data_IF_123630861859
#
_entry.id   IF_123630861859
#
_cell.length_a   1.000
_cell.length_b   1.000
_cell.length_c   1.000
_cell.angle_alpha   90.00
_cell.angle_beta   90.00
_cell.angle_gamma   90.00
#
_symmetry.space_group_name_H-M   'P 1'
#
loop_
_entity.id
_entity.type
_entity.pdbx_description
1 polymer ?
#
# COMPACT_ATOMS: atom_id res chain seq x y z
N UNK A 1 30.88 -18.76 64.39
CA UNK A 1 31.13 -18.08 62.89
C UNK A 1 29.40 -19.16 62.18
N UNK A 2 28.96 -18.10 61.49
CA UNK A 2 27.30 -18.03 60.97
C UNK A 2 28.21 -17.65 59.55
N UNK A 3 27.91 -19.13 58.26
CA UNK A 3 28.13 -18.78 57.25
C UNK A 3 26.84 -18.08 56.53
N UNK A 4 26.91 -17.32 55.63
CA UNK A 4 26.28 -16.31 55.01
C UNK A 4 26.22 -16.89 53.87
N UNK A 5 25.00 -17.76 53.68
CA UNK A 5 24.65 -18.05 52.16
C UNK A 5 24.38 -17.39 51.27
N UNK A 6 24.83 -17.06 50.28
CA UNK A 6 24.33 -15.46 49.34
C UNK A 6 24.03 -16.46 48.00
N UNK A 7 22.72 -16.52 47.77
CA UNK A 7 21.94 -16.72 46.93
C UNK A 7 22.10 -15.75 45.87
N UNK A 8 22.63 -15.79 44.64
CA UNK A 8 22.64 -15.27 43.26
C UNK A 8 21.69 -15.55 42.22
N UNK A 9 20.53 -14.45 42.39
CA UNK A 9 19.14 -14.62 41.65
C UNK A 9 19.94 -14.01 40.33
N UNK A 10 19.86 -15.68 39.01
CA UNK A 10 20.17 -15.10 37.86
C UNK A 10 18.73 -14.60 37.16
N UNK A 11 18.77 -12.91 36.94
CA UNK A 11 17.16 -12.92 35.70
C UNK A 11 17.90 -13.08 34.78
N UNK A 12 17.02 -14.26 34.25
CA UNK A 12 17.24 -14.22 32.42
C UNK A 12 16.31 -13.58 32.01
N UNK A 13 16.80 -12.12 31.53
CA UNK A 13 16.34 -11.48 30.69
C UNK A 13 16.08 -12.15 29.15
N UNK A 14 14.56 -12.52 28.95
CA UNK A 14 14.32 -13.46 27.87
C UNK A 14 14.45 -12.19 26.70
N UNK A 15 14.72 -12.15 25.59
CA UNK A 15 14.36 -11.43 24.30
C UNK A 15 13.01 -11.79 23.61
N UNK A 16 11.79 -10.91 24.06
CA UNK A 16 11.23 -11.13 23.14
C UNK A 16 11.10 -10.92 21.93
N UNK A 17 11.89 -11.91 21.11
CA UNK A 17 11.39 -11.39 19.27
C UNK A 17 10.19 -11.39 19.14
N UNK A 18 9.48 -10.13 18.74
CA UNK A 18 8.26 -9.44 18.18
C UNK A 18 8.38 -10.53 17.03
N UNK A 19 7.05 -11.48 16.80
CA UNK A 19 6.81 -12.15 15.52
C UNK A 19 6.25 -11.15 14.59
N UNK A 20 6.76 -11.26 13.81
CA UNK A 20 6.20 -10.40 12.42
C UNK A 20 4.69 -10.38 12.14
N UNK A 21 3.61 -8.81 12.53
CA UNK A 21 2.44 -9.08 12.38
C UNK A 21 2.08 -9.99 11.66
N UNK A 22 0.81 -10.62 11.01
CA UNK A 22 0.20 -11.13 10.23
C UNK A 22 -0.01 -10.45 8.87
N UNK A 23 -0.30 -10.74 8.01
CA UNK A 23 -1.02 -10.26 6.54
C UNK A 23 -2.26 -8.99 7.28
N UNK A 24 -2.31 -8.42 6.30
CA UNK A 24 -3.73 -7.63 6.36
C UNK A 24 -4.67 -8.41 5.37
N UNK A 25 -5.60 -8.81 6.06
CA UNK A 25 -7.11 -9.67 6.07
C UNK A 25 -8.30 -8.27 6.00
N UNK A 26 -9.40 -9.17 4.60
CA UNK A 26 -10.31 -7.87 4.50
C UNK A 26 -11.12 -8.24 6.02
N UNK A 27 -11.51 -6.77 5.63
CA UNK A 27 -12.14 -6.79 7.31
C UNK A 27 -11.30 -6.35 8.13
N UNK A 28 -10.40 -6.43 7.92
CA UNK A 28 -9.20 -5.92 9.27
C UNK A 28 -8.76 -4.92 9.46
N UNK A 29 -8.51 -3.97 10.45
CA UNK A 29 -7.95 -2.21 9.93
C UNK A 29 -6.41 -1.95 9.83
N UNK A 30 -6.26 -1.76 9.09
CA UNK A 30 -5.00 -1.53 8.67
C UNK A 30 -4.19 -0.40 9.26
N UNK A 31 -2.69 -0.96 9.79
CA UNK A 31 -2.03 -0.46 10.53
C UNK A 31 -0.86 0.17 9.77
N UNK A 32 0.00 1.61 10.38
CA UNK A 32 0.91 2.65 9.90
C UNK A 32 0.20 3.65 9.05
N UNK A 33 -0.77 3.71 9.01
CA UNK A 33 -2.14 4.35 8.01
C UNK A 33 -1.18 5.96 8.20
N UNK A 34 -1.34 6.82 9.46
CA UNK A 34 -0.49 7.77 9.67
C UNK A 34 1.22 7.91 9.84
N UNK A 35 1.65 7.24 9.16
CA UNK A 35 3.12 6.89 8.78
C UNK A 35 3.31 7.90 7.97
N UNK A 36 4.25 9.25 7.90
CA UNK A 36 4.56 10.02 6.96
C UNK A 36 5.42 9.30 6.08
N UNK A 37 4.91 9.65 4.69
CA UNK A 37 6.47 9.74 3.66
C UNK A 37 6.64 10.99 2.96
N UNK A 38 7.69 10.88 2.45
CA UNK A 38 8.29 11.90 1.43
C UNK A 38 7.46 11.09 0.10
N UNK A 39 6.45 12.34 -0.80
CA UNK A 39 6.18 12.16 -2.02
C UNK A 39 7.41 12.81 -3.01
N UNK A 40 6.78 12.57 -4.51
CA UNK A 40 7.91 13.09 -5.17
C UNK A 40 7.75 14.24 -5.52
N UNK A 41 6.70 15.45 -5.36
CA UNK A 41 6.45 16.64 -4.70
C UNK A 41 7.13 17.29 -3.60
N UNK A 42 7.95 16.22 -2.82
CA UNK A 42 8.76 16.56 -1.61
C UNK A 42 8.30 16.95 -0.30
N UNK A 43 6.64 16.59 -0.43
CA UNK A 43 5.80 16.78 0.68
C UNK A 43 5.60 15.36 1.38
N UNK A 44 5.06 15.52 3.12
CA UNK A 44 4.93 14.74 3.73
C UNK A 44 3.88 14.26 3.42
N UNK A 45 3.54 13.06 3.27
CA UNK A 45 2.02 12.51 3.14
C UNK A 45 1.89 11.25 3.79
N UNK A 46 0.85 10.63 4.14
CA UNK A 46 0.27 9.45 4.31
C UNK A 46 -0.91 8.84 4.09
N UNK A 47 -0.95 7.37 4.34
CA UNK A 47 -2.27 6.98 3.45
C UNK A 47 -3.60 7.64 4.69
N UNK A 48 -3.49 7.78 5.82
CA UNK A 48 -4.62 8.57 6.30
C UNK A 48 -4.87 9.27 6.04
N UNK A 49 -3.98 10.58 5.26
CA UNK A 49 -3.99 12.36 5.03
C UNK A 49 -4.52 12.20 3.71
N UNK A 50 -4.25 10.98 3.25
CA UNK A 50 -4.48 10.77 1.23
C UNK A 50 -6.04 10.03 0.79
N UNK A 51 -6.86 10.00 2.36
CA UNK A 51 -7.74 8.99 2.45
C UNK A 51 -8.87 10.17 1.89
N UNK A 52 -10.04 9.99 0.98
CA UNK A 52 -11.30 10.32 0.77
C UNK A 52 -12.66 10.34 1.59
N UNK A 53 -13.82 11.32 1.68
CA UNK A 53 -14.60 10.80 2.29
C UNK A 53 -14.95 8.91 2.64
N UNK A 54 -14.85 8.23 1.40
CA UNK A 54 -15.63 7.15 1.35
C UNK A 54 -14.33 6.57 1.83
N UNK A 55 -12.75 6.65 1.64
CA UNK A 55 -11.75 5.56 2.07
C UNK A 55 -10.34 6.15 1.51
N UNK A 56 -9.77 5.34 0.80
CA UNK A 56 -8.32 5.82 0.27
C UNK A 56 -7.81 4.02 -0.16
N UNK A 57 -7.71 4.21 -1.65
CA UNK A 57 -6.87 3.13 -2.65
C UNK A 57 -5.42 2.88 -2.27
N UNK A 58 -5.15 2.00 -1.73
CA UNK A 58 -3.24 2.42 -1.59
C UNK A 58 -3.31 1.38 -3.29
N UNK A 59 -2.04 1.29 -3.66
CA UNK A 59 -1.41 0.88 -4.47
C UNK A 59 0.35 0.79 -4.54
N UNK A 60 0.36 -0.68 -4.30
CA UNK A 60 1.83 -0.72 -4.41
C UNK A 60 2.46 -1.01 -5.36
N UNK A 61 3.57 -0.44 -5.89
CA UNK A 61 4.34 -0.17 -7.33
C UNK A 61 5.76 -0.22 -6.99
N UNK A 62 6.59 0.24 -8.33
CA UNK A 62 7.66 0.76 -8.03
C UNK A 62 8.07 1.10 -9.78
N UNK A 63 8.86 1.50 -10.17
CA UNK A 63 9.55 1.96 -11.55
C UNK A 63 9.39 1.36 -12.51
N UNK A 64 10.53 0.13 -12.24
CA UNK A 64 10.98 -0.67 -12.82
C UNK A 64 10.84 -1.99 -13.63
N UNK A 65 9.49 -2.31 -12.77
CA UNK A 65 8.68 -3.57 -12.54
C UNK A 65 8.26 -4.06 -13.63
N UNK A 66 8.56 -4.93 -14.77
CA UNK A 66 7.77 -5.56 -15.68
C UNK A 66 5.68 -5.60 -15.71
N UNK A 67 5.76 -6.20 -14.30
CA UNK A 67 4.25 -6.18 -14.54
C UNK A 67 3.80 -3.94 -14.75
N UNK A 68 4.10 -3.83 -13.26
CA UNK A 68 3.97 -2.46 -13.24
C UNK A 68 4.16 -1.44 -14.48
N UNK A 69 4.90 -1.55 -15.45
CA UNK A 69 4.82 -1.41 -16.58
C UNK A 69 3.87 -1.63 -17.72
N UNK A 70 3.30 -2.86 -17.49
CA UNK A 70 2.66 -3.37 -17.98
C UNK A 70 0.71 -2.37 -18.04
N UNK A 71 1.19 -2.39 -16.74
CA UNK A 71 -0.71 -1.75 -15.96
C UNK A 71 -0.45 0.02 -15.49
N UNK A 72 0.73 0.69 -15.17
CA UNK A 72 0.68 2.02 -14.98
C UNK A 72 0.09 2.74 -15.79
N UNK A 73 0.14 2.76 -17.38
CA UNK A 73 -0.81 3.31 -17.96
C UNK A 73 -2.27 3.64 -17.56
N UNK A 74 -2.99 3.35 -16.85
CA UNK A 74 -3.69 2.81 -16.03
C UNK A 74 -4.43 3.59 -14.57
N UNK A 75 -3.29 4.12 -14.37
CA UNK A 75 -2.63 4.38 -13.15
C UNK A 75 -3.56 5.89 -12.91
N UNK A 76 -4.18 6.98 -13.64
CA UNK A 76 -4.55 8.19 -14.11
C UNK A 76 -5.96 8.09 -13.90
N UNK A 77 -6.33 6.67 -14.61
CA UNK A 77 -7.76 6.31 -14.78
C UNK A 77 -8.15 6.05 -13.51
N UNK A 78 -7.79 5.04 -13.10
CA UNK A 78 -7.51 4.61 -11.36
C UNK A 78 -8.33 5.66 -10.44
N UNK A 79 -7.18 6.80 -10.41
CA UNK A 79 -7.33 8.18 -9.99
C UNK A 79 -8.51 9.02 -10.12
N UNK A 80 -8.89 8.60 -11.33
CA UNK A 80 -10.40 9.56 -11.78
C UNK A 80 -11.50 8.49 -11.05
N UNK A 81 -11.48 7.33 -11.42
CA UNK A 81 -12.37 6.54 -10.94
C UNK A 81 -12.56 6.40 -9.02
N UNK A 82 -11.57 6.86 -8.28
CA UNK A 82 -11.09 6.66 -7.01
C UNK A 82 -12.22 8.32 -6.90
N UNK A 83 -11.75 9.22 -7.58
CA UNK A 83 -12.34 10.84 -7.17
C UNK A 83 -13.77 10.65 -7.51
N UNK A 84 -14.28 10.30 -8.58
CA UNK A 84 -15.95 9.79 -8.75
C UNK A 84 -16.53 8.98 -7.74
N UNK A 85 -15.99 8.65 -7.06
CA UNK A 85 -16.19 7.68 -5.57
C UNK A 85 -16.08 8.42 -4.26
N UNK A 86 -15.25 9.46 -4.33
CA UNK A 86 -15.14 10.19 -3.16
C UNK A 86 -13.92 9.28 -2.53
N UNK A 87 -13.06 8.32 -2.87
CA UNK A 87 -11.90 7.38 -2.22
C UNK A 87 -10.81 8.01 -3.11
N UNK A 88 -9.99 8.51 -1.87
CA UNK A 88 -8.57 8.88 -2.01
C UNK A 88 -7.70 8.07 -2.64
N UNK A 89 -6.24 8.51 -3.55
CA UNK A 89 -5.32 7.61 -3.86
C UNK A 89 -4.25 7.92 -3.29
N UNK A 90 -3.34 6.62 -3.32
CA UNK A 90 -1.95 7.00 -2.90
C UNK A 90 -0.85 6.16 -3.64
N UNK A 91 -0.05 5.91 -4.28
CA UNK A 91 0.89 4.62 -5.07
C UNK A 91 2.11 4.72 -3.89
N UNK A 92 2.69 3.46 -3.74
CA UNK A 92 3.72 3.60 -2.68
C UNK A 92 4.81 3.27 -3.56
N UNK A 93 5.82 3.43 -3.55
CA UNK A 93 7.13 2.81 -4.14
C UNK A 93 7.58 2.43 -2.40
N UNK A 94 7.66 0.91 -2.73
CA UNK A 94 8.11 -0.13 -1.39
C UNK A 94 8.77 -0.78 -2.14
N UNK A 95 9.59 -0.95 -3.18
CA UNK A 95 10.74 -1.60 -3.59
C UNK A 95 12.38 -1.43 -3.20
N UNK A 96 12.05 -1.61 -1.75
CA UNK A 96 13.16 -1.20 -0.58
C UNK A 96 14.71 -1.33 -1.37
N UNK A 97 15.26 -2.61 -1.78
CA UNK A 97 16.12 -3.00 -2.30
C UNK A 97 16.83 -2.02 -3.62
N UNK A 98 15.90 -1.32 -4.34
CA UNK A 98 16.67 -0.62 -5.48
C UNK A 98 16.21 1.02 -5.04
N UNK A 99 15.63 1.46 -3.89
CA UNK A 99 15.92 2.77 -3.97
C UNK A 99 17.00 3.31 -3.56
N UNK A 100 18.05 2.76 -3.96
CA UNK A 100 19.37 3.23 -4.26
C UNK A 100 20.06 3.81 -5.48
N UNK A 101 18.54 2.91 -6.28
CA UNK A 101 19.05 2.66 -8.20
C UNK A 101 17.83 3.56 -8.37
N UNK A 102 17.23 2.43 -9.42
CA UNK A 102 16.11 3.25 -10.29
C UNK A 102 14.94 3.36 -9.53
N UNK A 103 14.83 3.07 -8.38
CA UNK A 103 13.34 3.48 -7.66
C UNK A 103 13.97 4.27 -6.56
N UNK A 104 15.05 5.10 -6.92
CA UNK A 104 15.37 6.48 -5.92
C UNK A 104 14.33 7.37 -6.11
N UNK A 105 14.29 8.50 -5.24
CA UNK A 105 13.54 9.46 -5.23
C UNK A 105 13.15 10.50 -6.41
N UNK A 106 15.24 10.40 -7.04
CA UNK A 106 15.17 11.24 -8.41
C UNK A 106 14.52 10.23 -8.90
N UNK A 107 14.73 9.22 -9.29
CA UNK A 107 13.93 8.28 -10.40
C UNK A 107 12.84 8.54 -10.74
N UNK A 108 11.98 8.01 -9.32
CA UNK A 108 10.30 8.45 -9.20
C UNK A 108 9.67 9.81 -9.57
N UNK A 109 10.62 10.37 -9.42
CA UNK A 109 10.11 12.18 -9.76
C UNK A 109 10.66 12.28 -10.78
N UNK A 110 11.10 11.68 -11.95
CA UNK A 110 11.35 11.57 -13.39
C UNK A 110 9.96 10.65 -13.99
N UNK A 111 9.87 9.66 -13.46
CA UNK A 111 9.26 8.64 -14.13
C UNK A 111 7.61 9.56 -13.66
N UNK A 112 7.42 9.53 -12.55
CA UNK A 112 6.09 10.52 -12.36
C UNK A 112 5.76 11.37 -12.96
N UNK A 113 6.74 12.30 -13.66
CA UNK A 113 6.56 13.43 -14.78
C UNK A 113 6.15 12.95 -16.02
N UNK A 114 7.05 11.92 -16.36
CA UNK A 114 6.99 11.03 -17.40
C UNK A 114 5.34 10.94 -18.00
N UNK A 115 5.00 9.97 -16.70
CA UNK A 115 3.41 9.44 -17.13
C UNK A 115 2.20 10.37 -16.25
N UNK A 116 2.64 11.41 -15.96
CA UNK A 116 1.91 12.57 -15.74
C UNK A 116 0.89 12.08 -14.81
N UNK A 117 1.93 11.93 -13.65
CA UNK A 117 1.07 11.25 -12.36
C UNK A 117 0.32 12.40 -11.73
N UNK A 118 -0.92 12.42 -11.28
CA UNK A 118 -1.52 13.16 -11.00
C UNK A 118 -1.93 12.82 -9.32
N UNK A 119 -1.20 11.98 -8.63
CA UNK A 119 -1.73 11.71 -7.68
C UNK A 119 -0.64 11.58 -6.60
N UNK A 120 -0.61 11.30 -4.94
CA UNK A 120 0.84 11.14 -4.21
C UNK A 120 1.55 9.72 -5.01
N UNK A 121 2.92 10.00 -5.31
CA UNK A 121 3.98 9.28 -5.51
C UNK A 121 4.96 8.87 -4.20
N UNK A 122 4.61 8.31 -3.38
CA UNK A 122 5.40 8.53 -2.05
C UNK A 122 6.23 6.99 -2.46
N UNK A 123 7.30 7.27 -1.28
CA UNK A 123 8.55 6.21 -0.74
C UNK A 123 8.08 5.78 0.41
N UNK A 124 8.05 4.48 0.24
CA UNK A 124 7.80 3.64 1.49
C UNK A 124 9.05 2.98 1.64
N UNK A 125 10.19 3.54 2.67
CA UNK A 125 10.96 3.20 3.20
C UNK A 125 10.99 1.55 3.87
N UNK A 126 11.83 0.96 3.61
CA UNK A 126 12.16 -0.38 4.12
C UNK A 126 11.27 -1.49 3.73
N UNK A 127 10.09 -0.47 3.01
CA UNK A 127 8.98 -1.52 3.06
C UNK A 127 7.98 -1.78 3.78
N UNK A 128 8.25 -0.48 4.80
CA UNK A 128 7.64 -0.94 6.15
C UNK A 128 5.91 -1.00 5.97
N UNK A 129 5.93 -0.39 5.12
CA UNK A 129 3.74 -0.40 5.06
C UNK A 129 3.57 -1.57 4.19
N UNK A 130 4.38 -1.78 2.79
CA UNK A 130 4.04 -3.16 2.58
C UNK A 130 4.33 -4.14 3.16
N UNK A 131 4.89 -4.69 3.98
CA UNK A 131 5.42 -5.61 4.98
C UNK A 131 3.73 -5.52 5.65
N UNK A 132 3.37 -4.12 6.30
CA UNK A 132 2.25 -4.34 7.52
C UNK A 132 1.13 -4.93 6.70
N UNK A 133 0.73 -4.66 5.33
CA UNK A 133 -0.24 -5.13 4.63
C UNK A 133 -0.27 -6.34 4.32
N UNK A 134 1.15 -6.77 4.11
CA UNK A 134 1.45 -7.97 3.49
C UNK A 134 1.24 -8.13 1.76
N UNK A 135 1.79 -7.17 1.25
CA UNK A 135 1.97 -6.94 0.03
C UNK A 135 2.96 -7.77 -0.34
N UNK A 136 2.79 -8.21 -1.77
CA UNK A 136 3.69 -9.71 -2.04
C UNK A 136 4.10 -9.52 -3.42
N UNK A 137 3.37 -8.45 -4.33
CA UNK A 137 3.67 -8.04 -5.64
C UNK A 137 3.75 -6.63 -6.20
N UNK A 138 4.19 -6.34 -7.20
CA UNK A 138 3.61 -4.65 -7.57
C UNK A 138 3.17 -5.19 -9.38
N UNK A 139 2.24 -4.32 -9.73
CA UNK A 139 1.01 -3.80 -8.81
C UNK A 139 0.95 -4.47 -7.94
N UNK A 140 -0.08 -4.01 -6.67
CA UNK A 140 -0.98 -4.97 -6.02
C UNK A 140 -1.91 -3.73 -5.01
N UNK A 141 -3.16 -3.73 -5.81
CA UNK A 141 -4.18 -2.62 -4.99
C UNK A 141 -4.44 -2.97 -3.41
N UNK A 142 -5.06 -2.36 -2.86
CA UNK A 142 -5.48 -2.58 -1.52
C UNK A 142 -6.71 -0.94 -1.53
N UNK A 143 -7.53 -1.58 -1.58
CA UNK A 143 -8.87 -0.40 -0.69
C UNK A 143 -9.13 -0.87 0.55
N UNK A 144 -9.36 0.43 1.25
CA UNK A 144 -9.26 0.55 2.61
C UNK A 144 -10.52 1.85 2.85
N UNK A 145 -11.68 1.33 3.82
CA UNK A 145 -12.92 2.12 3.78
C UNK A 145 -12.77 3.14 4.34
N UNK A 146 -13.88 4.11 4.77
CA UNK A 146 -13.67 5.35 5.87
C UNK A 146 -12.77 5.42 6.94
N UNK A 147 -13.14 3.39 7.77
CA UNK A 147 -12.82 3.29 8.98
C UNK A 147 -11.06 2.61 8.51
N UNK A 148 -10.52 2.45 7.61
CA UNK A 148 -9.46 2.03 7.20
C UNK A 148 -9.53 0.90 7.46
N UNK A 149 -10.53 0.19 7.13
CA UNK A 149 -10.92 -1.42 6.88
C UNK A 149 -10.66 -1.62 6.01
N UNK A 150 -10.09 -2.89 5.63
CA UNK A 150 -9.51 -3.53 4.01
C UNK A 150 -10.93 -4.30 3.50
N UNK A 151 -11.09 -3.94 2.47
CA UNK A 151 -12.21 -3.95 1.46
C UNK A 151 -11.88 -5.03 0.42
N UNK A 152 -10.89 -4.77 -0.41
CA UNK A 152 -10.29 -5.28 -1.26
C UNK A 152 -8.90 -5.40 -1.31
N UNK A 153 -8.05 -6.29 -1.63
CA UNK A 153 -6.56 -6.63 -2.10
C UNK A 153 -6.85 -7.65 -3.23
N UNK A 154 -5.68 -7.08 -4.05
CA UNK A 154 -5.48 -8.07 -5.16
C UNK A 154 -5.23 -7.03 -6.67
N UNK A 155 -4.97 -8.10 -7.16
CA UNK A 155 -4.77 -6.88 -8.96
C UNK A 155 -5.94 -6.01 -9.60
N UNK A 156 -5.32 -5.26 -10.36
CA UNK A 156 -6.22 -4.07 -10.64
C UNK A 156 -7.22 -4.10 -11.47
N UNK A 157 -6.86 -5.46 -12.35
CA UNK A 157 -8.11 -6.37 -13.48
C UNK A 157 -7.60 -7.61 -13.86
N UNK A 158 -7.88 -8.01 -14.93
CA UNK A 158 -7.64 -9.31 -15.38
C UNK A 158 -6.68 -9.59 -16.56
N UNK A 159 -6.31 -8.62 -16.69
CA UNK A 159 -5.83 -7.96 -18.55
C UNK A 159 -5.05 -7.47 -18.19
N UNK A 160 -3.38 -7.48 -17.72
CA UNK A 160 -2.15 -7.04 -17.90
C UNK A 160 -1.98 -6.06 -19.07
N UNK A 161 -1.86 -7.34 -20.32
CA UNK A 161 -1.43 -6.90 -21.40
C UNK A 161 -2.45 -5.91 -22.69
N UNK A 162 -3.40 -6.14 -22.32
CA UNK A 162 -4.67 -5.35 -22.78
C UNK A 162 -5.81 -5.07 -22.61
N UNK A 163 -5.95 -3.18 -22.11
CA UNK A 163 -7.14 -2.76 -21.18
C UNK A 163 -8.17 -2.84 -22.11
N UNK A 164 -8.33 -3.30 -23.71
CA UNK A 164 -9.80 -3.22 -24.47
C UNK A 164 -10.25 -4.75 -23.76
N UNK A 165 -9.39 -5.81 -23.39
CA UNK A 165 -9.95 -7.04 -23.15
C UNK A 165 -9.67 -7.39 -21.64
N UNK A 166 -10.41 -6.18 -21.32
CA UNK A 166 -10.69 -6.55 -19.44
C UNK A 166 -11.96 -6.98 -19.02
N UNK A 167 -11.65 -7.65 -18.79
CA UNK A 167 -13.51 -8.58 -18.18
C UNK A 167 -14.13 -8.38 -17.13
N UNK A 168 -12.85 -8.35 -16.05
CA UNK A 168 -13.07 -7.79 -14.12
C UNK A 168 -12.42 -6.88 -14.44
N UNK A 169 -12.92 -5.49 -14.11
CA UNK A 169 -12.32 -4.31 -13.56
C UNK A 169 -12.25 -4.20 -12.40
N UNK A 170 -11.67 -5.31 -11.35
CA UNK A 170 -11.67 -5.04 -10.29
C UNK A 170 -11.86 -3.92 -8.60
N UNK A 171 -10.69 -3.33 -9.25
CA UNK A 171 -10.27 -2.43 -8.66
C UNK A 171 -11.84 -1.23 -8.67
N UNK A 172 -11.90 -0.78 -9.89
CA UNK A 172 -13.11 -0.14 -10.43
C UNK A 172 -14.54 -0.52 -9.56
N UNK A 173 -14.30 -2.04 -9.62
CA UNK A 173 -15.94 -2.43 -9.36
C UNK A 173 -15.91 -2.28 -7.56
N UNK A 174 -14.90 -2.34 -7.19
CA UNK A 174 -14.69 -2.36 -5.85
C UNK A 174 -14.77 -0.49 -5.46
N UNK A 175 -14.65 -0.09 -5.89
CA UNK A 175 -14.21 1.90 -6.17
C UNK A 175 -15.99 2.06 -5.80
N UNK A 176 -16.94 1.34 -7.34
CA UNK A 176 -17.81 2.42 -7.37
C UNK A 176 -18.77 1.21 -6.21
N UNK A 177 -18.55 0.20 -6.01
CA UNK A 177 -19.19 -0.31 -4.59
C UNK A 177 -19.35 0.53 -3.35
N UNK A 178 -17.97 0.75 -3.09
CA UNK A 178 -17.49 1.62 -1.79
C UNK A 178 -18.11 3.16 -1.93
N UNK A 179 -18.27 3.78 -3.14
CA UNK A 179 -18.57 4.93 -3.51
C UNK A 179 -20.15 5.26 -3.12
N UNK A 180 -20.59 4.00 -2.95
CA UNK A 180 -22.34 3.46 -3.18
C UNK A 180 -22.53 3.30 -1.98
N UNK A 181 -21.45 3.18 -0.67
CA UNK A 181 -21.54 2.61 0.70
C UNK A 181 -22.50 1.15 0.27
N UNK A 182 -21.82 0.36 -0.48
CA UNK A 182 -22.33 -1.03 -1.15
C UNK A 182 -20.84 -1.90 -0.51
N UNK A 183 -21.19 -3.10 0.01
CA UNK A 183 -20.50 -4.39 0.00
C UNK A 183 -19.73 -4.60 -1.59
N UNK A 184 -18.25 -4.72 -1.13
CA UNK A 184 -17.74 -5.15 -2.15
C UNK A 184 -17.84 -6.61 -2.26
N UNK A 185 -18.22 -7.21 -3.54
CA UNK A 185 -18.13 -8.29 -4.09
C UNK A 185 -17.14 -9.27 -3.96
N UNK A 186 -16.33 -8.84 -4.84
CA UNK A 186 -14.96 -9.49 -4.76
C UNK A 186 -13.95 -8.74 -3.91
N UNK A 187 -13.74 -9.58 -3.10
CA UNK A 187 -12.73 -8.84 -2.11
C UNK A 187 -11.15 -8.83 -2.16
N UNK A 188 -11.40 -10.27 -3.01
CA UNK A 188 -9.56 -10.36 -3.28
C UNK A 188 -9.46 -11.17 -4.41
N UNK A 189 -8.20 -11.11 -5.25
CA UNK A 189 -7.89 -12.06 -6.52
C UNK A 189 -5.98 -11.90 -6.68
#
# INVERSE_FOLDING_TARGET
>A
MKKRLLVLLMVVAGSLTARPAPPLEVGGKAQLTDLQMTDVSGKQVSIAGAAGPNGVLVLFSCNGCPFVLKWEGRYNELKKWADQNKVGMIVLNSNHQNHQGGDSMEEMKKHAAEKGYNFSYALDKESKIANAFGGQTTPHAFLLDREMKLVYKGAIDDNYDNAAGVKHAWVKDALAALGKGQQVKVSET
#
